data_IF_361578948576
#
_entry.id   IF_361578948576
#
_cell.length_a   1.000
_cell.length_b   1.000
_cell.length_c   1.000
_cell.angle_alpha   90.00
_cell.angle_beta   90.00
_cell.angle_gamma   90.00
#
_symmetry.space_group_name_H-M   'P 1'
#
loop_
_entity.id
_entity.type
_entity.pdbx_description
1 polymer ?
#
# COMPACT_ATOMS: atom_id res chain seq x y z
N UNK A 1 -13.18 78.27 18.64
CA UNK A 1 -14.19 77.69 17.69
C UNK A 1 -13.26 76.45 16.70
N UNK A 2 -13.69 75.78 17.07
CA UNK A 2 -12.28 74.43 16.45
C UNK A 2 -12.85 72.86 16.23
N UNK A 3 -13.00 72.48 14.74
CA UNK A 3 -13.88 71.77 13.91
C UNK A 3 -13.37 70.57 14.98
N UNK A 4 -14.35 69.60 14.81
CA UNK A 4 -14.63 68.05 14.62
C UNK A 4 -14.71 67.79 13.59
N UNK A 5 -13.76 66.47 13.05
CA UNK A 5 -13.95 65.64 12.34
C UNK A 5 -14.47 64.49 12.25
N UNK A 6 -15.43 63.69 11.70
CA UNK A 6 -16.19 62.30 12.10
C UNK A 6 -15.45 61.98 11.50
N UNK A 7 -14.67 60.72 11.81
CA UNK A 7 -14.44 59.37 10.97
C UNK A 7 -15.06 58.33 10.92
N UNK A 8 -16.00 57.85 10.04
CA UNK A 8 -16.50 56.80 9.90
C UNK A 8 -16.28 55.83 9.32
N UNK A 9 -15.71 54.63 10.42
CA UNK A 9 -15.29 53.63 10.02
C UNK A 9 -16.68 52.64 9.19
N UNK A 10 -16.40 52.39 7.91
CA UNK A 10 -16.72 51.42 7.24
C UNK A 10 -16.36 49.91 7.65
N UNK A 11 -17.14 49.54 8.14
CA UNK A 11 -16.74 47.80 7.71
C UNK A 11 -17.55 46.66 6.51
N UNK A 12 -16.39 46.69 5.76
CA UNK A 12 -16.87 45.67 4.56
C UNK A 12 -16.85 44.20 4.89
N UNK A 13 -18.12 43.83 5.03
CA UNK A 13 -17.93 42.32 5.14
C UNK A 13 -17.90 41.53 4.20
N UNK A 14 -16.55 40.95 3.78
CA UNK A 14 -15.65 40.12 2.88
C UNK A 14 -16.74 38.52 3.30
N UNK A 15 -17.80 38.55 2.50
CA UNK A 15 -17.92 37.00 2.46
C UNK A 15 -17.16 36.24 1.31
N UNK A 16 -16.35 35.48 2.30
CA UNK A 16 -15.90 34.49 1.69
C UNK A 16 -17.20 33.09 1.13
N UNK A 17 -17.66 33.00 -0.52
CA UNK A 17 -18.02 32.32 -1.36
C UNK A 17 -17.44 31.10 -1.70
N UNK A 18 -17.60 29.85 -0.26
CA UNK A 18 -16.67 28.81 -0.90
C UNK A 18 -17.14 28.36 -2.13
N UNK A 19 -16.92 28.02 -2.56
CA UNK A 19 -17.46 27.10 -4.21
C UNK A 19 -17.35 25.81 -3.92
N UNK A 20 -18.20 25.21 -3.44
CA UNK A 20 -18.00 23.91 -3.17
C UNK A 20 -17.84 23.31 -4.49
N UNK A 21 -16.65 22.70 -4.57
CA UNK A 21 -16.98 21.92 -6.20
C UNK A 21 -17.54 20.30 -6.16
N UNK A 22 -18.44 19.64 -6.51
CA UNK A 22 -19.37 19.05 -6.65
C UNK A 22 -18.35 18.14 -6.73
N UNK A 23 -17.49 17.17 -5.64
CA UNK A 23 -16.76 16.11 -6.01
C UNK A 23 -17.42 14.97 -6.79
N UNK A 24 -16.40 14.86 -8.31
CA UNK A 24 -17.02 14.23 -9.36
C UNK A 24 -16.47 12.54 -8.94
N UNK A 25 -17.60 11.97 -8.51
CA UNK A 25 -17.53 10.51 -8.62
C UNK A 25 -16.43 10.33 -9.96
N UNK A 26 -15.50 9.11 -9.98
CA UNK A 26 -15.01 8.84 -11.44
C UNK A 26 -15.97 8.11 -12.40
N UNK A 27 -15.85 8.08 -13.65
CA UNK A 27 -17.01 7.97 -14.56
C UNK A 27 -17.39 6.59 -14.39
N UNK A 28 -17.84 5.92 -14.15
CA UNK A 28 -17.75 4.00 -13.99
C UNK A 28 -16.94 3.91 -15.09
N UNK A 29 -16.42 2.75 -15.24
CA UNK A 29 -14.95 2.21 -16.38
C UNK A 29 -16.84 1.30 -17.32
N UNK A 30 -15.92 1.78 -18.35
CA UNK A 30 -17.06 0.86 -19.52
C UNK A 30 -16.10 0.13 -19.86
N UNK A 31 -16.71 -1.24 -19.83
CA UNK A 31 -16.30 -2.63 -20.52
C UNK A 31 -15.85 -1.99 -22.01
N UNK A 32 -14.25 -2.65 -22.89
CA UNK A 32 -13.84 -2.43 -23.54
C UNK A 32 -14.92 -2.42 -25.15
N UNK A 33 -15.13 -2.76 -26.48
CA UNK A 33 -15.90 -2.90 -27.09
C UNK A 33 -15.81 -4.17 -27.84
N UNK A 34 -17.12 -5.48 -26.99
CA UNK A 34 -16.89 -6.83 -27.53
C UNK A 34 -16.30 -6.88 -26.68
N UNK A 35 -16.18 -7.43 -25.13
CA UNK A 35 -16.15 -7.44 -24.02
C UNK A 35 -17.51 -7.87 -23.75
N UNK A 36 -18.52 -8.75 -23.15
CA UNK A 36 -19.54 -9.21 -22.86
C UNK A 36 -19.88 -8.83 -21.35
N UNK A 37 -19.71 -8.31 -20.69
CA UNK A 37 -19.19 -8.07 -19.21
C UNK A 37 -19.51 -6.78 -18.63
N UNK A 38 -19.13 -6.77 -16.92
CA UNK A 38 -19.48 -5.54 -16.59
C UNK A 38 -18.32 -4.98 -15.67
N UNK A 39 -18.08 -3.55 -15.57
CA UNK A 39 -16.77 -3.41 -14.17
C UNK A 39 -17.50 -4.50 -12.79
N UNK A 40 -16.80 -4.86 -12.01
CA UNK A 40 -17.88 -5.27 -10.61
C UNK A 40 -17.75 -3.68 -9.98
N UNK A 41 -16.48 -2.93 -10.26
CA UNK A 41 -16.74 -1.68 -8.56
C UNK A 41 -16.75 -0.62 -9.97
N UNK A 42 -17.97 -0.03 -9.87
CA UNK A 42 -18.17 0.91 -11.03
C UNK A 42 -18.41 2.49 -10.08
N UNK A 43 -17.73 2.73 -9.28
CA UNK A 43 -17.98 3.94 -7.92
C UNK A 43 -16.39 3.76 -7.39
N UNK A 44 -15.43 4.13 -8.20
CA UNK A 44 -14.58 4.56 -7.57
C UNK A 44 -14.57 6.23 -6.79
N UNK A 45 -13.53 5.90 -5.55
CA UNK A 45 -13.70 6.69 -4.84
C UNK A 45 -12.62 7.83 -4.96
N UNK A 46 -12.72 9.43 -4.89
CA UNK A 46 -11.77 10.37 -4.49
C UNK A 46 -11.40 10.32 -3.06
N UNK A 47 -10.11 11.06 -3.20
CA UNK A 47 -9.39 11.19 -1.56
C UNK A 47 -10.40 11.88 -1.01
N UNK A 48 -11.23 13.41 -1.61
CA UNK A 48 -12.00 14.16 -1.09
C UNK A 48 -13.15 13.76 -0.86
N UNK A 49 -13.83 12.71 -1.53
CA UNK A 49 -14.69 12.10 -1.16
C UNK A 49 -15.40 11.13 0.26
N UNK A 50 -14.15 10.45 0.81
CA UNK A 50 -14.01 9.58 1.59
C UNK A 50 -13.61 10.60 3.05
N UNK A 51 -13.09 11.49 2.82
CA UNK A 51 -12.60 12.82 3.68
C UNK A 51 -14.02 12.89 4.04
N UNK A 52 -15.08 13.12 3.48
CA UNK A 52 -16.69 13.67 3.92
C UNK A 52 -17.67 12.25 3.81
N UNK A 53 -16.92 11.33 4.28
CA UNK A 53 -17.85 9.78 4.79
C UNK A 53 -17.14 9.94 6.19
N UNK A 54 -18.58 8.85 7.11
CA UNK A 54 -17.74 8.55 8.43
C UNK A 54 -16.98 7.09 7.92
N UNK A 55 -16.24 6.47 8.95
CA UNK A 55 -14.91 5.65 9.14
C UNK A 55 -16.16 4.66 8.52
N UNK A 56 -16.99 3.93 9.10
CA UNK A 56 -17.70 2.67 8.63
C UNK A 56 -18.08 2.86 7.48
N UNK A 57 -18.37 4.00 6.72
CA UNK A 57 -18.49 3.75 5.38
C UNK A 57 -17.60 3.52 4.50
N UNK A 58 -16.46 4.22 5.29
CA UNK A 58 -15.13 4.13 3.91
C UNK A 58 -14.40 2.59 4.46
N UNK A 59 -14.79 1.93 5.57
CA UNK A 59 -14.41 0.15 5.75
C UNK A 59 -14.86 -0.58 4.78
N UNK A 60 -16.40 -0.30 4.83
CA UNK A 60 -17.33 -1.02 3.98
C UNK A 60 -16.98 -0.75 2.73
N UNK A 61 -16.46 0.16 1.86
CA UNK A 61 -16.12 0.02 0.50
C UNK A 61 -14.79 -0.24 0.60
N UNK A 62 -13.96 -0.30 1.50
CA UNK A 62 -12.48 -0.87 1.88
C UNK A 62 -12.54 -2.22 1.06
N UNK A 63 -13.78 -3.00 2.23
CA UNK A 63 -14.05 -4.61 2.65
C UNK A 63 -15.03 -4.84 0.80
N UNK A 64 -15.45 -3.96 0.13
CA UNK A 64 -16.17 -4.17 -1.13
C UNK A 64 -14.97 -4.30 -2.23
N UNK A 65 -13.71 -3.31 -1.98
CA UNK A 65 -12.31 -3.06 -2.79
C UNK A 65 -11.93 -4.63 -2.52
N UNK A 66 -12.34 -5.53 -1.53
CA UNK A 66 -11.15 -6.27 -0.78
C UNK A 66 -12.17 -7.83 -1.64
N UNK A 67 -13.11 -7.81 -1.49
CA UNK A 67 -13.92 -9.39 -1.56
C UNK A 67 -14.64 -9.26 -2.84
N UNK A 68 -15.11 -7.83 -3.81
CA UNK A 68 -15.37 -8.96 -5.06
C UNK A 68 -14.12 -8.94 -6.15
N UNK A 69 -14.87 -9.37 -6.84
CA UNK A 69 -14.08 -10.18 -8.35
C UNK A 69 -13.97 -9.15 -9.22
N UNK A 70 -12.36 -8.75 -9.47
CA UNK A 70 -12.11 -8.13 -10.34
C UNK A 70 -12.04 -8.28 -12.23
N UNK A 71 -12.41 -8.20 -12.81
CA UNK A 71 -12.44 -8.69 -14.69
C UNK A 71 -12.01 -8.11 -15.31
N UNK A 72 -11.74 -8.23 -16.58
CA UNK A 72 -11.02 -7.54 -17.79
C UNK A 72 -11.59 -5.93 -17.59
N UNK A 73 -12.64 -5.22 -17.18
CA UNK A 73 -13.74 -4.36 -17.18
C UNK A 73 -12.74 -3.09 -16.04
N UNK A 74 -12.45 -3.95 -15.04
CA UNK A 74 -11.95 -3.27 -14.10
C UNK A 74 -10.08 -3.02 -14.44
N UNK A 75 -9.54 -3.58 -15.37
CA UNK A 75 -8.72 -3.49 -15.70
C UNK A 75 -7.58 -4.39 -15.05
N UNK A 76 -8.27 -5.92 -14.67
CA UNK A 76 -7.21 -6.94 -14.32
C UNK A 76 -6.61 -7.69 -15.29
N UNK A 77 -5.21 -7.58 -15.67
CA UNK A 77 -4.53 -9.03 -16.05
C UNK A 77 -3.44 -8.76 -16.31
N UNK A 78 -2.81 -6.84 -16.47
CA UNK A 78 -1.90 -6.67 -16.88
C UNK A 78 -1.16 -7.20 -18.56
N UNK A 79 -1.55 -7.22 -19.47
CA UNK A 79 -0.91 -7.59 -20.77
C UNK A 79 0.28 -7.36 -21.25
N UNK A 80 0.64 -5.68 -21.08
CA UNK A 80 1.65 -5.61 -21.46
C UNK A 80 2.79 -5.15 -20.25
N UNK A 81 2.47 -5.72 -19.28
CA UNK A 81 3.90 -5.48 -18.25
C UNK A 81 3.99 -6.29 -17.41
N UNK A 82 5.21 -6.63 -16.85
CA UNK A 82 4.65 -8.21 -15.83
C UNK A 82 4.92 -7.74 -14.96
N UNK A 83 4.36 -7.09 -13.92
CA UNK A 83 4.13 -6.90 -12.05
C UNK A 83 5.09 -6.21 -11.67
N UNK A 84 6.11 -5.54 -12.60
CA UNK A 84 6.62 -4.34 -12.32
C UNK A 84 6.46 -3.51 -13.50
N UNK A 85 7.43 -2.06 -13.50
CA UNK A 85 6.84 -1.25 -14.29
C UNK A 85 7.87 -1.44 -15.94
N UNK A 86 8.31 -2.79 -15.85
CA UNK A 86 8.48 -2.96 -17.32
C UNK A 86 8.02 -3.67 -18.17
N UNK A 87 7.85 -2.92 -19.16
CA UNK A 87 7.37 -3.55 -20.14
C UNK A 87 7.82 -4.79 -20.56
N UNK A 88 6.65 -5.02 -21.57
CA UNK A 88 6.58 -6.45 -22.12
C UNK A 88 5.98 -6.83 -23.53
N UNK A 89 6.24 -7.24 -24.26
CA UNK A 89 4.79 -7.55 -25.81
C UNK A 89 3.91 -8.24 -24.65
N UNK A 90 2.33 -7.58 -25.23
CA UNK A 90 1.56 -7.27 -24.68
C UNK A 90 0.94 -8.86 -25.00
N UNK A 91 0.27 -9.74 -24.14
CA UNK A 91 -0.26 -10.99 -24.50
C UNK A 91 -1.51 -10.72 -25.43
N UNK A 92 -1.22 -12.10 -26.67
CA UNK A 92 -2.37 -11.47 -27.53
C UNK A 92 -3.53 -12.31 -27.60
N UNK A 93 -4.09 -12.50 -26.37
CA UNK A 93 -5.48 -12.92 -25.50
C UNK A 93 -5.88 -11.76 -24.81
N UNK A 94 -7.33 -11.61 -25.40
CA UNK A 94 -8.27 -10.18 -25.12
C UNK A 94 -8.38 -10.94 -23.15
N UNK A 95 -8.16 -10.51 -22.50
CA UNK A 95 -8.80 -10.67 -21.18
C UNK A 95 -7.59 -10.83 -20.21
N UNK A 96 -7.59 -11.06 -18.89
CA UNK A 96 -6.79 -11.76 -17.89
C UNK A 96 -6.27 -12.98 -17.86
N UNK A 97 -4.99 -13.30 -18.28
CA UNK A 97 -4.57 -14.89 -18.11
C UNK A 97 -4.50 -15.49 -16.26
N UNK A 98 -5.51 -16.07 -16.01
CA UNK A 98 -5.10 -16.30 -14.72
C UNK A 98 -4.13 -17.84 -14.98
N UNK A 99 -3.11 -17.32 -14.07
CA UNK A 99 -2.30 -18.13 -14.05
C UNK A 99 -1.58 -18.32 -12.65
N UNK A 100 -1.72 -19.37 -11.84
CA UNK A 100 -1.11 -19.80 -10.57
C UNK A 100 0.31 -19.00 -10.16
N UNK A 101 1.21 -18.53 -11.31
CA UNK A 101 2.53 -18.59 -11.14
C UNK A 101 2.72 -16.88 -11.56
N UNK A 102 1.80 -15.97 -11.95
CA UNK A 102 2.86 -15.06 -12.66
C UNK A 102 1.24 -14.01 -12.81
N UNK A 103 0.54 -14.19 -12.00
CA UNK A 103 -0.87 -13.61 -11.68
C UNK A 103 -1.90 -13.49 -13.56
N UNK A 104 -3.04 -12.82 -13.44
CA UNK A 104 -4.18 -12.65 -12.13
C UNK A 104 -4.06 -14.06 -11.51
N UNK A 105 -3.61 -14.41 -9.82
CA UNK A 105 -3.51 -15.50 -9.23
C UNK A 105 -5.19 -15.87 -8.86
N UNK A 106 -6.00 -14.47 -8.37
CA UNK A 106 -6.85 -14.67 -8.05
C UNK A 106 -7.57 -13.75 -8.93
N UNK A 107 -8.95 -13.82 -8.76
CA UNK A 107 -10.07 -12.33 -8.92
C UNK A 107 -9.98 -10.97 -7.84
N UNK A 108 -10.14 -11.68 -6.57
CA UNK A 108 -9.94 -11.06 -5.27
C UNK A 108 -9.14 -10.95 -4.46
N UNK A 109 -8.71 -10.08 -3.75
CA UNK A 109 -7.55 -10.34 -2.32
C UNK A 109 -8.37 -11.76 -1.69
N UNK A 110 -9.87 -11.43 -0.98
CA UNK A 110 -10.43 -12.82 -0.55
C UNK A 110 -10.22 -13.87 -0.92
N UNK A 111 -9.66 -14.19 -2.91
CA UNK A 111 -9.65 -15.50 -3.34
C UNK A 111 -8.39 -15.92 -2.43
N UNK A 112 -7.64 -15.72 -2.12
CA UNK A 112 -6.18 -15.89 -0.83
C UNK A 112 -6.13 -15.79 0.43
N UNK A 113 -6.81 -14.37 0.53
CA UNK A 113 -6.82 -13.98 1.83
C UNK A 113 -7.83 -14.32 2.76
N UNK A 114 -8.41 -15.64 3.14
CA UNK A 114 -9.67 -15.93 3.12
C UNK A 114 -10.16 -17.01 4.69
N UNK A 115 -9.18 -17.12 5.11
CA UNK A 115 -9.45 -18.22 6.36
C UNK A 115 -9.14 -17.47 7.75
N UNK A 116 -9.73 -17.91 8.74
CA UNK A 116 -10.93 -18.05 8.84
C UNK A 116 -12.41 -17.11 7.83
N UNK A 117 -11.88 -16.28 7.41
CA UNK A 117 -12.29 -15.12 6.78
C UNK A 117 -11.91 -14.23 5.92
N UNK A 118 -12.26 -13.30 5.16
CA UNK A 118 -12.04 -12.44 4.47
C UNK A 118 -10.96 -11.35 4.97
N UNK A 119 -9.63 -11.25 4.75
CA UNK A 119 -8.51 -10.59 5.61
C UNK A 119 -7.34 -11.57 6.07
N UNK A 120 -8.11 -12.86 6.08
CA UNK A 120 -7.53 -14.29 6.95
C UNK A 120 -6.11 -14.35 6.14
N UNK A 121 -5.82 -15.39 6.49
CA UNK A 121 -4.36 -16.19 5.87
C UNK A 121 -4.86 -17.03 4.78
N UNK A 122 -4.35 -17.62 3.37
CA UNK A 122 -4.53 -18.64 2.92
C UNK A 122 -3.73 -20.26 3.50
N UNK A 123 -4.88 -21.31 2.49
CA UNK A 123 -3.96 -22.37 2.81
C UNK A 123 -3.05 -22.47 1.50
N UNK A 124 -1.95 -23.35 1.31
CA UNK A 124 -1.10 -24.54 0.71
C UNK A 124 -1.19 -23.63 -0.74
N UNK A 125 -2.28 -24.14 -1.13
CA UNK A 125 -3.29 -23.78 -2.94
C UNK A 125 -3.08 -21.96 -3.00
N UNK A 126 -3.50 -21.43 -2.40
CA UNK A 126 -3.07 -20.24 -1.98
C UNK A 126 -1.81 -19.25 -1.92
N UNK A 127 -0.65 -20.00 -1.88
CA UNK A 127 0.58 -19.47 -1.66
C UNK A 127 0.50 -19.01 -3.31
N UNK A 128 1.68 -17.74 -2.77
CA UNK A 128 2.32 -17.47 -4.30
C UNK A 128 3.88 -17.19 -4.59
N UNK A 129 3.76 -17.44 -5.74
CA UNK A 129 5.02 -17.41 -6.48
C UNK A 129 5.91 -15.94 -6.63
N UNK A 130 6.77 -16.15 -5.91
CA UNK A 130 7.64 -14.11 -6.23
C UNK A 130 8.90 -14.54 -7.28
N UNK A 131 8.98 -13.44 -7.81
CA UNK A 131 9.58 -13.13 -9.22
C UNK A 131 9.52 -14.19 -10.07
N UNK A 132 8.29 -15.31 -10.54
CA UNK A 132 8.15 -15.74 -11.70
C UNK A 132 8.02 -14.89 -12.19
N UNK A 133 7.47 -13.86 -12.54
CA UNK A 133 7.10 -12.71 -13.14
C UNK A 133 8.52 -12.33 -14.33
N UNK A 134 9.60 -12.24 -13.54
CA UNK A 134 10.56 -11.93 -14.24
C UNK A 134 10.73 -12.82 -15.56
N UNK A 135 10.72 -13.97 -15.29
CA UNK A 135 10.82 -14.76 -16.71
C UNK A 135 10.22 -15.01 -18.19
N UNK A 136 10.91 -14.48 -19.46
CA UNK A 136 10.47 -14.23 -20.31
C UNK A 136 10.39 -15.90 -21.56
N UNK A 137 9.38 -16.65 -21.89
CA UNK A 137 7.95 -16.99 -21.33
C UNK A 137 8.32 -16.61 -19.82
N UNK A 138 6.93 -16.56 -18.73
CA UNK A 138 6.90 -17.18 -17.56
C UNK A 138 6.73 -18.85 -17.57
N UNK A 139 5.93 -19.18 -18.56
CA UNK A 139 5.88 -20.53 -18.60
C UNK A 139 7.52 -21.57 -18.75
N UNK A 140 8.59 -20.78 -18.39
CA UNK A 140 10.19 -21.42 -18.51
C UNK A 140 10.24 -21.37 -17.25
N UNK A 141 9.61 -20.99 -16.00
CA UNK A 141 9.86 -21.14 -15.07
C UNK A 141 9.53 -22.82 -14.52
N UNK A 142 8.43 -23.15 -15.05
CA UNK A 142 7.80 -24.47 -14.37
C UNK A 142 8.66 -25.35 -14.95
N UNK A 143 8.90 -25.10 -16.17
CA UNK A 143 9.87 -26.32 -17.42
C UNK A 143 11.49 -26.01 -16.36
N UNK A 144 12.19 -25.05 -16.29
CA UNK A 144 13.06 -25.39 -15.55
C UNK A 144 13.68 -26.54 -14.18
N UNK A 145 14.60 -27.34 -14.83
CA UNK A 145 14.97 -28.14 -14.32
C UNK A 145 15.77 -27.71 -12.95
N UNK A 146 16.03 -26.64 -12.53
CA UNK A 146 17.08 -26.03 -11.82
C UNK A 146 15.82 -24.76 -10.82
N UNK A 147 14.96 -25.53 -10.64
CA UNK A 147 13.57 -25.26 -9.66
C UNK A 147 13.76 -24.90 -8.30
N UNK A 148 14.75 -25.12 -8.05
CA UNK A 148 15.32 -24.04 -6.39
C UNK A 148 15.64 -22.87 -6.67
N UNK A 149 16.18 -21.80 -7.46
CA UNK A 149 16.84 -20.66 -7.98
C UNK A 149 15.80 -19.98 -8.41
N UNK A 150 14.60 -20.08 -9.12
CA UNK A 150 13.87 -18.74 -9.91
C UNK A 150 13.13 -18.50 -9.71
N UNK A 151 11.87 -18.86 -7.97
CA UNK A 151 11.05 -18.85 -7.96
C UNK A 151 11.04 -18.26 -6.37
N UNK A 152 10.09 -17.90 -5.18
CA UNK A 152 10.33 -18.20 -4.37
C UNK A 152 8.34 -17.99 -3.69
N UNK A 153 8.04 -19.65 -3.64
CA UNK A 153 6.87 -19.65 -3.28
C UNK A 153 6.43 -19.20 -1.93
N UNK A 154 5.65 -18.20 -1.78
CA UNK A 154 4.97 -18.06 -0.35
C UNK A 154 4.05 -17.97 0.03
N UNK A 155 3.38 -18.60 1.31
CA UNK A 155 2.11 -18.70 2.19
C UNK A 155 1.92 -16.89 2.35
N UNK A 156 0.42 -16.91 1.84
CA UNK A 156 -0.54 -15.84 1.81
C UNK A 156 -0.48 -15.54 3.49
N UNK A 157 -0.30 -14.95 3.77
CA UNK A 157 -0.36 -14.37 5.49
C UNK A 157 -1.65 -13.52 6.14
N UNK A 158 -2.39 -13.92 7.62
CA UNK A 158 -3.27 -13.21 7.22
C UNK A 158 -3.29 -11.58 7.91
N UNK A 159 -3.81 -10.46 7.53
CA UNK A 159 -3.59 -9.44 7.59
C UNK A 159 -4.64 -8.84 9.25
N UNK A 160 -5.02 -9.64 9.65
CA UNK A 160 -5.79 -8.76 11.37
C UNK A 160 -4.44 -8.28 12.36
N UNK A 161 -4.86 -7.24 12.68
CA UNK A 161 -3.85 -6.35 13.30
C UNK A 161 -2.42 -5.96 12.92
N UNK A 162 -2.50 -6.18 11.57
CA UNK A 162 -1.57 -4.99 10.55
C UNK A 162 -1.66 -3.30 10.79
N UNK A 163 -2.72 -3.21 11.58
CA UNK A 163 -2.22 -1.67 11.69
C UNK A 163 -1.85 -1.38 12.54
N UNK A 164 -1.62 -2.26 13.57
CA UNK A 164 -0.93 -2.15 15.09
C UNK A 164 0.80 -2.29 14.74
N UNK A 165 1.01 -3.47 13.97
CA UNK A 165 2.40 -3.26 13.14
C UNK A 165 2.71 -2.07 12.51
N UNK A 166 1.97 -1.69 11.44
CA UNK A 166 2.36 -0.46 11.14
C UNK A 166 2.48 0.79 11.84
N UNK A 167 1.61 0.83 12.91
CA UNK A 167 2.11 1.74 14.08
C UNK A 167 2.83 2.15 14.96
N UNK A 168 3.24 0.20 15.26
CA UNK A 168 4.61 0.52 15.74
C UNK A 168 6.21 0.44 15.24
N UNK A 169 6.04 0.56 13.67
CA UNK A 169 7.18 0.78 12.69
C UNK A 169 6.84 2.34 12.41
N UNK A 170 5.97 2.91 12.88
CA UNK A 170 6.07 4.40 12.71
C UNK A 170 6.75 4.83 13.48
N UNK A 171 5.96 4.77 14.79
CA UNK A 171 6.73 4.94 15.97
C UNK A 171 7.86 5.00 16.25
N UNK A 172 8.88 3.54 16.19
CA UNK A 172 9.80 2.63 16.04
C UNK A 172 10.65 3.98 14.70
N UNK A 173 10.40 3.95 14.04
CA UNK A 173 10.87 4.79 13.26
C UNK A 173 10.95 6.48 13.28
N UNK A 174 10.00 6.98 13.98
CA UNK A 174 10.27 8.25 14.48
C UNK A 174 11.27 8.34 15.83
N UNK A 175 10.92 7.24 16.56
CA UNK A 175 12.43 7.29 17.76
C UNK A 175 13.78 7.22 17.55
N UNK A 176 13.98 6.40 16.23
CA UNK A 176 15.16 6.16 15.83
C UNK A 176 15.66 7.83 14.61
N UNK A 177 14.73 8.31 14.29
CA UNK A 177 14.85 9.74 13.65
C UNK A 177 15.36 10.78 14.66
N UNK A 178 14.60 10.53 16.01
CA UNK A 178 14.90 11.17 16.92
C UNK A 178 16.02 11.15 17.73
N UNK A 179 16.90 10.13 17.88
CA UNK A 179 18.16 9.67 18.46
C UNK A 179 19.13 10.01 17.42
N UNK A 180 18.85 9.69 16.12
CA UNK A 180 19.99 10.56 15.11
C UNK A 180 20.01 11.92 14.98
N UNK A 181 18.69 12.97 15.29
CA UNK A 181 18.94 13.97 15.49
C UNK A 181 19.65 14.47 16.82
N UNK A 182 19.55 13.72 18.10
CA UNK A 182 20.12 13.97 18.98
C UNK A 182 21.63 13.41 18.98
N UNK A 183 22.02 12.94 18.53
CA UNK A 183 23.33 12.28 18.22
C UNK A 183 24.18 13.67 16.72
N UNK A 184 23.37 14.09 16.15
CA UNK A 184 23.85 15.22 15.46
C UNK A 184 24.10 16.63 16.21
N UNK A 185 23.16 17.13 17.21
CA UNK A 185 22.96 18.11 17.93
C UNK A 185 24.44 17.89 18.75
N UNK A 186 24.29 16.48 19.33
CA UNK A 186 25.54 16.60 20.48
C UNK A 186 26.73 16.53 19.99
N UNK A 187 26.94 16.19 18.69
CA UNK A 187 28.89 16.04 17.97
C UNK A 187 28.63 17.47 17.61
N UNK A 188 27.77 18.49 16.43
CA UNK A 188 27.77 20.14 16.41
C UNK A 188 28.53 20.95 17.82
N UNK A 189 27.31 20.94 19.02
CA UNK A 189 27.36 21.44 19.63
C UNK A 189 29.09 21.24 20.57
N UNK A 190 29.19 19.89 21.07
CA UNK A 190 30.58 19.82 21.30
C UNK A 190 32.24 19.46 20.72
N UNK A 191 31.80 19.66 19.43
CA UNK A 191 32.92 19.68 18.51
C UNK A 191 33.44 18.45 18.53
N UNK A 192 32.95 17.17 18.78
CA UNK A 192 33.57 15.82 19.17
C UNK A 192 32.22 15.06 18.55
N UNK A 193 32.91 13.83 18.10
CA UNK A 193 32.21 12.60 17.95
C UNK A 193 30.97 12.02 18.76
N UNK A 194 29.78 11.71 18.59
CA UNK A 194 28.52 11.22 19.53
C UNK A 194 27.84 10.13 18.89
N UNK A 195 28.53 9.41 20.23
CA UNK A 195 27.84 7.55 19.73
C UNK A 195 26.76 7.93 20.40
N UNK A 196 25.30 7.18 19.85
CA UNK A 196 23.97 6.98 20.43
C UNK A 196 23.49 5.46 20.19
N UNK A 197 22.97 4.82 21.40
CA UNK A 197 22.38 3.52 21.36
C UNK A 197 21.08 3.74 20.39
N UNK A 198 20.99 3.13 19.30
CA UNK A 198 19.28 2.90 18.52
C UNK A 198 18.51 1.88 19.18
N UNK A 199 17.87 2.61 20.59
CA UNK A 199 16.91 1.32 21.37
C UNK A 199 15.72 2.29 21.07
N UNK A 200 14.71 1.66 21.14
CA UNK A 200 13.13 1.93 20.72
C UNK A 200 12.37 0.90 20.81
N UNK A 201 11.12 1.07 21.80
CA UNK A 201 10.11 -0.04 22.29
C UNK A 201 10.75 -1.47 22.94
N UNK A 202 12.30 -1.69 23.13
CA UNK A 202 12.91 -2.56 24.00
C UNK A 202 13.39 -3.44 22.76
N UNK A 203 13.73 -2.89 21.33
CA UNK A 203 14.32 -3.09 20.55
C UNK A 203 15.70 -2.32 20.30
N UNK A 204 17.19 -3.07 20.09
CA UNK A 204 18.30 -2.64 19.80
C UNK A 204 18.29 -2.65 18.13
N UNK A 205 18.76 -1.71 17.43
CA UNK A 205 19.30 -1.67 16.54
C UNK A 205 21.09 -1.33 16.62
N UNK A 206 21.61 -1.31 17.64
CA UNK A 206 23.05 -1.09 17.21
C UNK A 206 23.07 -0.06 17.69
N UNK A 207 24.07 1.24 17.25
CA UNK A 207 24.26 2.37 17.35
C UNK A 207 24.92 3.32 16.34
N UNK A 208 25.28 4.51 16.62
CA UNK A 208 25.34 5.16 15.85
C UNK A 208 26.17 6.07 15.68
N UNK A 209 27.18 6.76 15.47
CA UNK A 209 28.40 7.30 15.46
C UNK A 209 28.07 8.95 14.89
N UNK A 210 27.81 10.23 15.54
CA UNK A 210 27.41 11.65 14.65
C UNK A 210 29.19 12.44 14.43
N UNK A 211 29.51 12.65 13.58
CA UNK A 211 30.51 13.72 13.15
C UNK A 211 30.24 15.12 13.59
N UNK A 212 31.47 16.11 14.31
CA UNK A 212 31.05 17.30 14.16
C UNK A 212 30.54 17.89 12.84
N UNK A 213 31.16 17.59 11.70
CA UNK A 213 30.74 18.18 10.43
C UNK A 213 29.13 17.75 9.77
N UNK A 214 28.38 16.90 10.41
CA UNK A 214 27.59 16.18 10.44
C UNK A 214 27.60 15.36 9.68
N UNK A 215 28.96 14.54 9.30
CA UNK A 215 28.53 13.16 8.83
C UNK A 215 27.36 12.17 9.94
N UNK A 216 27.56 10.49 9.28
CA UNK A 216 27.00 9.71 10.12
C UNK A 216 28.18 8.53 10.04
N UNK A 217 28.59 7.84 10.90
CA UNK A 217 28.76 6.49 10.85
C UNK A 217 28.18 5.59 11.42
N UNK A 218 26.85 4.43 10.41
CA UNK A 218 26.40 3.71 10.55
C UNK A 218 26.61 2.40 10.35
N UNK A 219 27.54 1.84 10.31
CA UNK A 219 28.67 1.00 10.37
C UNK A 219 28.08 -0.38 11.36
N UNK A 220 27.66 0.49 12.58
CA UNK A 220 27.41 -0.50 13.94
C UNK A 220 25.68 -0.46 14.25
N UNK A 221 25.02 -0.07 12.88
CA UNK A 221 23.52 -0.39 12.64
C UNK A 221 23.32 -1.26 11.79
N UNK A 222 22.48 -2.14 12.96
CA UNK A 222 21.82 -3.34 12.56
C UNK A 222 20.47 -3.26 12.57
N UNK A 223 19.49 -4.47 11.90
CA UNK A 223 18.19 -4.92 11.53
C UNK A 223 16.97 -3.78 10.94
N UNK A 224 18.02 -2.86 10.76
CA UNK A 224 17.16 -1.41 10.25
C UNK A 224 18.10 -1.01 8.71
N UNK A 225 17.67 -0.44 7.83
CA UNK A 225 18.43 0.37 6.83
C UNK A 225 19.02 1.60 7.54
N UNK A 226 20.40 2.23 6.54
CA UNK A 226 20.33 3.52 6.84
C UNK A 226 19.56 4.49 7.02
N UNK A 227 18.27 4.38 6.77
CA UNK A 227 17.59 5.65 6.63
C UNK A 227 16.46 5.40 7.88
N UNK A 228 16.79 4.38 8.62
CA UNK A 228 16.43 4.51 10.28
C UNK A 228 14.92 4.21 10.04
N UNK A 229 14.37 3.84 9.16
CA UNK A 229 12.98 3.18 8.77
C UNK A 229 12.46 1.64 8.86
N UNK A 230 11.92 1.20 9.96
CA UNK A 230 11.29 0.06 10.09
C UNK A 230 10.06 -0.31 9.22
N UNK A 231 10.15 -1.62 8.04
CA UNK A 231 9.76 -2.15 7.89
C UNK A 231 9.03 -3.03 7.42
N UNK A 232 7.47 -3.07 8.44
CA UNK A 232 7.60 -4.70 8.83
C UNK A 232 7.04 -5.70 7.74
N UNK A 233 6.49 -5.04 6.66
CA UNK A 233 5.94 -5.85 5.77
C UNK A 233 6.47 -6.36 3.96
N UNK A 234 5.79 -8.01 3.85
CA UNK A 234 6.39 -8.61 3.34
C UNK A 234 7.79 -9.70 3.87
N UNK A 235 7.78 -10.46 3.12
CA UNK A 235 8.34 -11.62 3.94
C UNK A 235 10.01 -11.04 4.26
N UNK A 236 11.00 -10.52 3.57
CA UNK A 236 12.17 -9.44 3.70
C UNK A 236 12.01 -8.13 4.40
N UNK A 237 11.19 -7.61 4.97
CA UNK A 237 10.76 -6.17 5.14
C UNK A 237 10.88 -5.00 4.50
N UNK A 238 10.19 -5.60 3.33
CA UNK A 238 11.07 -3.72 2.66
C UNK A 238 9.92 -3.13 2.02
N UNK A 239 8.62 -3.28 2.64
CA UNK A 239 7.50 -2.39 2.72
C UNK A 239 7.17 -1.56 4.12
N UNK A 240 7.10 0.17 4.26
CA UNK A 240 7.16 0.41 5.11
C UNK A 240 5.28 0.77 6.01
N UNK A 241 4.40 0.49 5.17
CA UNK A 241 3.21 0.55 5.26
C UNK A 241 2.38 -0.34 4.24
N UNK A 242 1.19 -0.76 4.93
CA UNK A 242 -0.04 -1.75 3.91
C UNK A 242 -0.15 -0.92 2.96
N UNK A 243 -0.30 0.49 2.85
CA UNK A 243 -0.52 1.11 1.72
C UNK A 243 0.64 0.81 0.53
N UNK A 244 1.67 1.09 0.83
CA UNK A 244 2.92 0.63 0.15
C UNK A 244 2.52 -0.71 -0.84
N UNK A 245 2.45 -1.68 0.26
CA UNK A 245 2.39 -3.03 0.05
C UNK A 245 1.08 -3.16 -0.80
N UNK A 246 -0.16 -3.01 -0.55
CA UNK A 246 -1.44 -3.01 -1.40
C UNK A 246 -0.59 -2.13 -2.76
N UNK A 247 -0.62 -1.04 -3.15
CA UNK A 247 -0.12 -0.54 -4.08
C UNK A 247 0.40 -1.72 -5.03
N UNK A 248 1.60 -2.10 -4.21
CA UNK A 248 2.35 -3.30 -4.95
C UNK A 248 1.40 -4.33 -5.49
N UNK A 249 0.18 -4.92 -4.73
CA UNK A 249 0.15 -6.43 -4.49
C UNK A 249 -1.13 -6.26 -6.10
N UNK A 250 -1.64 -5.08 -5.65
CA UNK A 250 -2.95 -4.86 -6.74
C UNK A 250 -2.33 -5.12 -8.09
N UNK A 251 -1.22 -4.58 -8.58
CA UNK A 251 -0.37 -4.58 -9.73
C UNK A 251 0.17 -5.74 -10.15
N UNK A 252 0.31 -6.12 -8.74
CA UNK A 252 1.61 -7.71 -8.74
C UNK A 252 0.51 -9.21 -9.11
N UNK A 253 -0.33 -8.94 -8.10
CA UNK A 253 -1.39 -10.35 -8.26
C UNK A 253 -2.87 -10.65 -9.04
N UNK A 254 -3.28 -9.10 -9.04
CA UNK A 254 -4.50 -8.90 -9.75
C UNK A 254 -4.24 -7.87 -11.29
N UNK A 255 -3.50 -6.99 -11.35
CA UNK A 255 -2.59 -6.79 -12.53
C UNK A 255 -3.42 -5.41 -12.96
N UNK A 256 -3.70 -4.81 -11.75
CA UNK A 256 -4.18 -3.70 -11.63
C UNK A 256 -3.73 -2.69 -11.37
N UNK A 257 -3.98 -1.14 -11.55
CA UNK A 257 -2.94 -0.35 -11.19
C UNK A 257 -3.77 1.08 -10.83
N UNK A 258 -3.02 1.54 -9.91
CA UNK A 258 -3.30 2.78 -8.67
C UNK A 258 -2.64 3.43 -9.31
N UNK A 259 -3.65 4.74 -9.32
CA UNK A 259 -3.18 5.88 -10.22
C UNK A 259 -1.86 6.68 -9.43
N UNK A 260 -1.87 6.54 -7.93
CA UNK A 260 -1.08 7.20 -6.96
C UNK A 260 0.42 6.68 -7.52
N UNK A 261 0.76 5.84 -8.55
CA UNK A 261 2.03 4.67 -8.19
C UNK A 261 2.38 5.18 -10.39
N UNK A 262 1.41 4.87 -10.91
CA UNK A 262 1.19 4.74 -12.66
C UNK A 262 0.83 5.98 -13.10
N UNK A 263 0.41 6.72 -12.67
CA UNK A 263 -0.30 8.34 -13.27
C UNK A 263 -1.71 7.95 -13.61
N UNK A 264 -2.93 9.24 -13.55
CA UNK A 264 -3.56 9.80 -13.93
C UNK A 264 -3.73 9.83 -15.57
N UNK A 265 -4.87 8.83 -15.90
CA UNK A 265 -4.74 8.58 -17.55
C UNK A 265 -4.06 7.97 -18.36
N UNK A 266 -2.71 7.11 -17.75
CA UNK A 266 -2.25 6.03 -18.29
C UNK A 266 -2.51 4.52 -18.58
N UNK A 267 -2.05 4.29 -19.09
CA UNK A 267 -2.32 2.91 -19.74
C UNK A 267 -0.94 1.71 -19.84
N UNK A 268 -0.01 2.26 -19.01
CA UNK A 268 1.13 0.89 -19.25
C UNK A 268 1.41 -0.22 -19.50
N UNK A 269 0.44 -1.12 -19.46
CA UNK A 269 0.02 -2.65 -19.67
C UNK A 269 -1.20 -2.36 -20.80
N UNK A 270 -1.19 -1.51 -21.26
CA UNK A 270 -1.64 -2.14 -22.88
C UNK A 270 -3.17 -2.92 -22.84
N UNK A 271 -3.94 -2.78 -21.71
CA UNK A 271 -5.20 -3.03 -21.56
C UNK A 271 -6.30 -2.64 -21.72
N UNK A 272 -6.56 -1.28 -22.28
CA UNK A 272 -7.61 0.02 -22.62
C UNK A 272 -7.73 0.22 -21.69
N UNK A 273 -7.97 0.04 -20.50
CA UNK A 273 -8.28 0.56 -18.97
C UNK A 273 -7.10 1.64 -18.86
N UNK A 274 -7.75 3.15 -18.59
CA UNK A 274 -6.96 3.88 -17.54
C UNK A 274 -7.64 3.94 -16.46
N UNK A 275 -6.51 4.72 -15.11
CA UNK A 275 -7.58 4.93 -13.85
C UNK A 275 -8.18 3.64 -13.24
N UNK A 276 -7.68 2.64 -12.90
CA UNK A 276 -8.03 1.37 -12.71
C UNK A 276 -8.25 1.59 -11.37
N UNK A 277 -7.13 2.09 -10.31
CA UNK A 277 -7.79 2.09 -8.88
C UNK A 277 -7.09 3.57 -8.32
N UNK A 278 -8.29 4.04 -8.08
CA UNK A 278 -7.67 5.53 -7.61
C UNK A 278 -7.13 6.03 -6.20
N UNK A 279 -6.70 6.86 -6.25
CA UNK A 279 -6.17 7.24 -5.03
C UNK A 279 -7.04 6.97 -3.62
N UNK A 280 -8.17 7.20 -3.37
CA UNK A 280 -9.29 7.08 -2.69
C UNK A 280 -9.72 5.51 -2.68
N UNK A 281 -9.56 4.52 -3.71
CA UNK A 281 -9.94 2.95 -3.54
C UNK A 281 -8.70 3.04 -2.95
N UNK A 282 -7.44 2.91 -3.29
CA UNK A 282 -6.33 2.29 -2.44
C UNK A 282 -6.40 2.52 -0.85
N UNK A 283 -7.10 4.67 -0.61
CA UNK A 283 -7.20 4.92 0.85
C UNK A 283 -8.32 3.62 1.18
N UNK A 284 -9.65 4.06 1.04
CA UNK A 284 -10.55 2.91 1.34
C UNK A 284 -10.10 1.05 1.68
N UNK A 285 -9.48 0.53 0.68
CA UNK A 285 -8.77 -1.06 0.51
C UNK A 285 -7.72 -0.77 2.00
N UNK A 286 -6.96 -0.21 1.69
CA UNK A 286 -6.02 -0.13 3.26
C UNK A 286 -6.72 0.18 4.45
N UNK A 287 -7.50 1.24 4.44
CA UNK A 287 -8.52 1.24 5.76
C UNK A 287 -9.00 -0.09 6.34
N UNK A 288 -9.25 -0.61 5.47
CA UNK A 288 -10.22 -1.92 5.50
C UNK A 288 -9.34 -3.00 6.20
N UNK A 289 -7.86 -3.03 5.71
CA UNK A 289 -6.88 -4.07 5.93
C UNK A 289 -6.57 -3.63 7.00
N UNK A 290 -5.60 -2.09 7.25
CA UNK A 290 -5.26 -1.71 8.40
C UNK A 290 -6.23 -2.04 9.76
N UNK A 291 -7.98 -1.61 9.54
CA UNK A 291 -8.86 -1.73 10.42
C UNK A 291 -9.02 -3.32 10.96
N UNK A 292 -8.81 -4.43 10.11
CA UNK A 292 -8.90 -5.40 11.10
C UNK A 292 -8.32 -5.85 12.40
N UNK A 293 -9.12 -6.49 12.90
CA UNK A 293 -9.06 -6.41 15.03
C UNK A 293 -7.56 -7.63 15.04
N UNK A 294 -6.92 -6.48 15.77
CA UNK A 294 -5.61 -7.94 16.19
C UNK A 294 -6.15 -8.97 16.61
N UNK A 295 -5.52 -10.01 16.43
CA UNK A 295 -6.00 -11.96 17.28
C UNK A 295 -5.86 -11.50 18.74
N UNK A 296 -6.77 -11.99 19.55
CA UNK A 296 -6.99 -11.96 20.80
C UNK A 296 -7.30 -13.43 21.19
N UNK A 297 -6.57 -14.10 22.27
CA UNK A 297 -6.29 -15.66 22.86
C UNK A 297 -7.60 -15.30 23.73
N UNK A 298 -8.36 -16.17 23.52
CA UNK A 298 -9.58 -16.22 24.91
C UNK A 298 -9.18 -17.77 25.33
N UNK A 299 -9.77 -18.04 26.65
CA UNK A 299 -9.77 -19.06 27.32
C UNK A 299 -11.15 -19.77 26.55
N UNK A 300 -10.69 -21.07 26.34
CA UNK A 300 -12.02 -22.01 25.97
C UNK A 300 -13.33 -21.87 27.01
N UNK A 301 -14.44 -21.42 27.20
CA UNK A 301 -15.91 -21.44 27.91
C UNK A 301 -16.26 -22.78 28.60
N UNK A 302 -15.68 -23.77 27.83
CA UNK A 302 -15.90 -24.65 28.63
C UNK A 302 -14.33 -25.98 28.62
N UNK A 303 -14.24 -26.58 29.65
CA UNK A 303 -13.37 -27.27 30.26
C UNK A 303 -13.43 -28.74 28.84
N UNK A 304 -12.54 -29.06 28.07
CA UNK A 304 -12.52 -30.07 27.24
C UNK A 304 -12.49 -31.47 28.01
N UNK A 305 -13.36 -32.09 28.62
CA UNK A 305 -13.94 -33.01 29.51
C UNK A 305 -13.52 -34.46 28.35
#
# INVERSE_FOLDING_TARGET
MSRFSLWTLCLSAILLLTNAVPAVAHTPHICLPGVNDAPTFVAHQQQNDLLKMHFEQVFEIGQRLFIDDFNQCDGAGRPGTNGSIAARRPDPLEGPRFTRVSAPEADSCAGCHAQPQAGGAGDFVANVFVLAQNQIPVSGMILDEDFSQTFLERNTLGMFGSGAIEELGREMSADLAALKMKALNIAASSGQEATVDLLTKGVSFGRLIAHPDGSLDLSEVQGVDPDLIIRPFSRKGVQRSVREFTVGAMNQHHGMQATERYGEGTDPDQDGITDELSIGDITALTIFQTGLPAPIQTEPKDSVT
#
